data_IF_727703952540
#
_entry.id   IF_727703952540
#
_cell.length_a   1.000
_cell.length_b   1.000
_cell.length_c   1.000
_cell.angle_alpha   90.00
_cell.angle_beta   90.00
_cell.angle_gamma   90.00
#
_symmetry.space_group_name_H-M   'P 1'
#
loop_
_entity.id
_entity.type
_entity.pdbx_description
1 polymer ?
#
# COMPACT_ATOMS: atom_id res chain seq x y z
N UNK A 1 -2.24 -6.85 1.53
CA UNK A 1 -1.23 -6.73 2.30
C UNK A 1 -0.72 -7.99 1.26
N UNK A 2 0.57 -7.61 0.94
CA UNK A 2 1.88 -8.04 0.08
C UNK A 2 3.02 -8.60 1.53
N UNK A 3 2.87 -9.60 1.37
CA UNK A 3 4.13 -10.38 1.84
C UNK A 3 5.33 -11.61 1.24
N UNK A 4 6.99 -11.39 0.97
CA UNK A 4 7.27 -11.68 -0.08
C UNK A 4 8.57 -11.33 -0.45
N UNK A 5 9.30 -11.84 -1.19
CA UNK A 5 10.18 -10.69 -1.91
C UNK A 5 9.81 -10.46 -2.96
N UNK A 6 9.13 -9.03 -3.22
CA UNK A 6 8.25 -8.17 -4.47
C UNK A 6 9.59 -6.96 -4.64
N UNK A 7 9.47 -6.57 -5.67
CA UNK A 7 9.99 -5.47 -6.16
C UNK A 7 9.05 -4.69 -6.65
N UNK A 8 8.95 -3.33 -6.08
CA UNK A 8 7.80 -2.47 -6.22
C UNK A 8 8.69 -0.98 -7.49
N UNK A 9 7.64 -0.96 -8.38
CA UNK A 9 8.07 0.18 -9.44
C UNK A 9 7.08 0.89 -9.15
N UNK A 10 7.26 2.60 -9.39
CA UNK A 10 6.23 4.03 -9.45
C UNK A 10 6.49 3.58 -10.75
N UNK A 11 5.31 4.62 -10.99
CA UNK A 11 4.65 5.13 -12.47
C UNK A 11 5.72 5.67 -13.74
N UNK A 12 7.29 5.72 -13.47
CA UNK A 12 7.96 6.31 -14.12
C UNK A 12 8.96 5.48 -14.07
N UNK A 13 9.18 4.00 -13.51
CA UNK A 13 9.84 2.94 -13.51
C UNK A 13 10.71 2.74 -12.72
N UNK A 14 11.12 3.78 -11.24
CA UNK A 14 11.96 3.90 -10.57
C UNK A 14 12.03 2.78 -9.42
N UNK A 15 12.52 1.82 -9.01
CA UNK A 15 12.50 0.67 -7.83
C UNK A 15 12.13 1.72 -6.82
N UNK A 16 11.48 1.53 -6.11
CA UNK A 16 10.77 2.53 -4.71
C UNK A 16 11.46 1.32 -3.89
N UNK A 17 12.10 1.48 -2.50
CA UNK A 17 12.77 0.83 -1.49
C UNK A 17 11.44 0.40 -0.84
N UNK A 18 11.07 -1.05 -0.67
CA UNK A 18 10.08 -1.22 0.20
C UNK A 18 10.35 -2.21 0.93
N UNK A 19 9.67 -2.76 1.87
CA UNK A 19 10.01 -3.52 3.38
C UNK A 19 9.74 -4.71 2.24
N UNK A 20 9.92 -6.66 2.66
CA UNK A 20 9.27 -7.79 2.76
C UNK A 20 7.77 -7.97 3.18
N UNK A 21 7.55 -6.51 3.12
CA UNK A 21 5.54 -6.82 3.86
C UNK A 21 5.51 -5.27 3.75
N UNK A 22 4.19 -5.23 2.72
CA UNK A 22 3.73 -3.81 2.41
C UNK A 22 1.99 -3.84 2.85
N UNK A 23 1.32 -3.13 2.93
CA UNK A 23 0.12 -3.14 3.21
C UNK A 23 -0.47 -1.73 1.71
N UNK A 24 -0.70 -2.45 1.04
CA UNK A 24 -1.72 -1.90 -0.58
C UNK A 24 -3.22 -1.30 0.16
N UNK A 25 -3.65 0.49 -0.12
CA UNK A 25 -4.66 0.47 0.11
C UNK A 25 -5.60 0.22 -0.86
N UNK A 26 -6.64 -0.66 -0.26
CA UNK A 26 -7.59 -1.18 -1.23
C UNK A 26 -8.92 -0.06 -1.01
N UNK A 27 -8.84 0.37 -0.04
CA UNK A 27 -10.40 1.46 0.43
C UNK A 27 -10.30 2.96 -0.32
N UNK A 28 -9.22 3.40 -0.87
CA UNK A 28 -9.43 4.75 -1.45
C UNK A 28 -8.99 6.04 -0.53
N UNK A 29 -9.33 5.69 0.75
CA UNK A 29 -9.20 6.59 1.88
C UNK A 29 -7.74 6.80 2.39
N UNK A 30 -6.56 6.02 1.80
CA UNK A 30 -5.26 6.32 2.30
C UNK A 30 -4.70 7.76 1.62
N UNK A 31 -4.36 8.30 2.88
CA UNK A 31 -3.24 9.78 2.30
C UNK A 31 -2.18 9.28 1.41
N UNK A 32 -1.46 8.17 2.16
CA UNK A 32 -0.20 7.41 1.31
C UNK A 32 -0.35 7.06 0.32
N UNK A 33 -0.91 6.97 -0.52
CA UNK A 33 -1.27 6.10 -1.60
C UNK A 33 -0.05 5.76 -2.14
N UNK A 34 0.45 4.49 -2.80
CA UNK A 34 -0.33 3.01 -2.87
C UNK A 34 -0.35 2.46 -1.42
N UNK A 35 0.20 2.81 -0.59
CA UNK A 35 0.15 2.08 0.70
C UNK A 35 -0.72 2.44 1.63
N UNK A 36 -1.45 1.42 2.73
CA UNK A 36 -2.49 1.86 3.41
C UNK A 36 -1.78 2.28 4.86
N UNK A 37 -2.47 3.71 5.31
CA UNK A 37 -1.87 3.85 6.82
C UNK A 37 -2.96 3.58 7.70
N UNK A 38 -4.04 2.78 7.61
CA UNK A 38 -5.05 2.79 8.58
C UNK A 38 -6.25 3.48 8.16
N UNK A 39 -6.65 4.59 7.54
CA UNK A 39 -7.87 5.00 6.64
C UNK A 39 -8.76 4.16 6.88
N UNK A 40 -8.72 2.79 6.21
CA UNK A 40 -9.60 2.15 6.16
C UNK A 40 -10.75 1.44 7.14
N UNK A 41 -9.81 1.55 8.69
CA UNK A 41 -10.77 1.81 10.30
C UNK A 41 -11.25 2.39 10.52
N UNK A 42 -10.83 4.10 9.55
CA UNK A 42 -11.48 5.27 10.43
C UNK A 42 -12.89 5.78 9.26
N UNK A 43 -12.70 4.85 8.08
CA UNK A 43 -13.97 4.85 7.34
C UNK A 43 -14.89 3.58 7.33
N UNK A 44 -14.21 3.04 8.06
CA UNK A 44 -15.77 1.13 8.12
C UNK A 44 -15.26 0.55 6.66
N UNK A 45 -14.03 0.63 6.06
CA UNK A 45 -14.35 0.44 4.88
C UNK A 45 -14.32 -1.68 5.58
N UNK A 46 -15.13 -2.45 4.72
CA UNK A 46 -15.01 -3.92 4.95
C UNK A 46 -14.09 -4.62 3.54
N UNK A 47 -13.29 -4.71 3.70
CA UNK A 47 -13.27 -5.55 2.34
C UNK A 47 -11.64 -6.79 2.34
#
# INVERSE_FOLDING_TARGET
MVEGNFELFDAEGNEVETKSKVAICRCGASEDKPFCNGSHLKIGFQG
#
